data_IF_766290377519
#
_entry.id   IF_766290377519
#
_cell.length_a   1.000
_cell.length_b   1.000
_cell.length_c   1.000
_cell.angle_alpha   90.00
_cell.angle_beta   90.00
_cell.angle_gamma   90.00
#
_symmetry.space_group_name_H-M   'P 1'
#
loop_
_entity.id
_entity.type
_entity.pdbx_description
1 polymer ?
#
# COMPACT_ATOMS: atom_id res chain seq x y z
N UNK A 1 12.09 -10.71 -9.62
CA UNK A 1 12.34 -9.86 -11.04
C UNK A 1 12.20 -10.24 -12.89
N UNK A 2 12.32 -11.79 -12.73
CA UNK A 2 11.42 -11.87 -13.75
C UNK A 2 10.57 -11.89 -14.18
N UNK A 3 10.40 -11.29 -15.45
CA UNK A 3 8.66 -10.99 -16.10
C UNK A 3 8.17 -9.52 -15.44
N UNK A 4 8.95 -8.72 -14.74
CA UNK A 4 8.82 -7.40 -14.42
C UNK A 4 8.99 -6.16 -15.22
N UNK A 5 9.34 -6.59 -16.54
CA UNK A 5 9.70 -5.76 -17.47
C UNK A 5 9.27 -6.50 -18.62
N UNK A 6 9.55 -5.55 -19.99
CA UNK A 6 8.75 -5.90 -21.22
C UNK A 6 7.56 -6.54 -21.48
N UNK A 7 5.89 -6.15 -20.81
CA UNK A 7 5.53 -6.49 -20.92
C UNK A 7 5.12 -8.07 -20.26
N UNK A 8 5.98 -8.21 -19.64
CA UNK A 8 5.66 -9.76 -18.51
C UNK A 8 4.09 -9.88 -17.31
N UNK A 9 4.23 -8.65 -17.32
CA UNK A 9 3.43 -8.27 -16.42
C UNK A 9 3.21 -9.10 -15.10
N UNK A 10 4.64 -9.54 -14.44
CA UNK A 10 4.03 -10.10 -13.27
C UNK A 10 4.95 -8.94 -12.07
N UNK A 11 4.92 -9.31 -10.72
CA UNK A 11 5.22 -8.60 -9.73
C UNK A 11 6.16 -9.69 -8.73
N UNK A 12 7.06 -8.57 -8.10
CA UNK A 12 8.44 -9.14 -7.22
C UNK A 12 8.04 -9.75 -5.85
N UNK A 13 6.84 -9.25 -5.57
CA UNK A 13 5.74 -9.13 -3.88
C UNK A 13 6.03 -10.30 -3.70
N UNK A 14 5.71 -10.71 -1.86
CA UNK A 14 5.59 -12.06 -1.03
C UNK A 14 4.22 -12.29 -1.97
N UNK A 15 4.62 -14.33 -1.89
CA UNK A 15 3.25 -14.38 -2.12
C UNK A 15 3.76 -16.49 -1.64
N UNK A 16 2.61 -17.20 -0.84
CA UNK A 16 3.14 -18.53 -1.13
C UNK A 16 2.27 -19.08 -1.83
N UNK A 17 2.80 -20.48 -2.82
CA UNK A 17 1.96 -21.20 -3.47
C UNK A 17 0.33 -20.66 -3.46
N UNK A 18 -0.55 -20.54 -4.61
CA UNK A 18 -1.75 -20.54 -4.44
C UNK A 18 -2.45 -19.13 -3.30
N UNK A 19 -1.41 -18.29 -2.58
CA UNK A 19 -2.03 -17.35 -1.91
C UNK A 19 -2.89 -16.38 -2.22
N UNK A 20 -4.14 -15.92 -1.82
CA UNK A 20 -4.88 -15.19 -1.82
C UNK A 20 -3.90 -13.56 -1.73
N UNK A 21 -2.97 -13.53 -0.67
CA UNK A 21 -2.81 -12.11 -0.53
C UNK A 21 -1.18 -12.04 -1.21
N UNK A 22 -1.08 -11.11 -2.02
CA UNK A 22 0.32 -11.16 -2.87
C UNK A 22 0.78 -9.92 -2.98
N UNK A 23 1.37 -9.83 -1.34
CA UNK A 23 2.04 -8.28 -1.07
C UNK A 23 3.05 -7.45 -1.93
N UNK A 24 2.69 -6.84 -2.96
CA UNK A 24 3.58 -6.26 -3.79
C UNK A 24 4.29 -4.79 -3.66
N UNK A 25 5.42 -4.02 -4.21
CA UNK A 25 4.93 -3.15 -4.83
C UNK A 25 4.08 -2.02 -5.71
N UNK A 26 3.94 -1.06 -5.65
CA UNK A 26 3.17 -0.82 -6.46
C UNK A 26 4.16 0.44 -7.12
N UNK A 27 4.49 0.56 -8.90
CA UNK A 27 5.15 1.89 -9.38
C UNK A 27 4.17 2.75 -9.54
N UNK A 28 3.17 2.34 -10.16
CA UNK A 28 2.25 3.51 -11.07
C UNK A 28 1.71 2.39 -12.43
N UNK A 29 3.08 1.36 -12.56
CA UNK A 29 2.15 0.43 -13.62
C UNK A 29 0.96 -0.24 -13.59
N UNK A 30 0.32 -0.74 -14.46
CA UNK A 30 -1.28 -1.14 -14.74
C UNK A 30 -1.24 -2.38 -14.05
N UNK A 31 -0.20 -3.09 -13.93
CA UNK A 31 -0.31 -4.60 -13.34
C UNK A 31 0.27 -4.48 -11.70
N UNK A 32 0.84 -2.88 -11.41
CA UNK A 32 1.00 -3.05 -10.05
C UNK A 32 2.69 -2.88 -10.61
N UNK A 33 3.57 -3.57 -10.98
CA UNK A 33 5.26 -3.17 -10.57
C UNK A 33 5.67 -3.20 -12.08
N UNK A 34 6.64 -2.34 -12.51
CA UNK A 34 7.61 -2.29 -13.88
C UNK A 34 8.99 -1.75 -13.41
N UNK A 35 9.87 -2.81 -13.54
CA UNK A 35 11.10 -2.57 -13.24
C UNK A 35 11.78 -1.48 -14.16
N UNK A 36 11.26 -0.68 -14.91
CA UNK A 36 11.98 0.26 -15.13
C UNK A 36 11.33 1.70 -14.59
N UNK A 37 10.58 1.29 -13.66
CA UNK A 37 9.69 2.82 -13.29
C UNK A 37 10.89 2.76 -11.79
N UNK A 38 10.99 3.86 -11.15
CA UNK A 38 12.12 4.11 -9.83
C UNK A 38 11.19 4.98 -9.14
N UNK A 39 10.35 4.56 -8.79
CA UNK A 39 9.30 5.36 -7.64
C UNK A 39 8.47 4.56 -7.55
N UNK A 40 8.38 3.61 -5.65
CA UNK A 40 7.18 3.11 -5.26
C UNK A 40 6.10 4.00 -4.26
N UNK A 41 4.65 3.75 -4.78
CA UNK A 41 3.71 4.34 -4.18
C UNK A 41 3.06 3.56 -2.95
N UNK A 42 3.51 2.58 -2.80
CA UNK A 42 3.21 2.08 -1.59
C UNK A 42 3.20 0.23 -1.96
N UNK A 43 2.94 -0.44 -1.23
CA UNK A 43 2.88 -2.27 -1.02
C UNK A 43 1.60 -2.83 -0.67
N UNK A 44 0.59 -2.86 -1.59
CA UNK A 44 -0.65 -3.22 -1.70
C UNK A 44 -0.71 -5.03 -1.79
N UNK A 45 -2.32 -5.41 -1.41
CA UNK A 45 -2.29 -6.23 -0.90
C UNK A 45 -2.69 -7.73 -1.71
N UNK A 46 -3.00 -7.27 -3.14
CA UNK A 46 -3.58 -8.25 -4.24
C UNK A 46 -3.11 -8.10 -5.28
N UNK A 47 -2.58 -9.02 -6.15
CA UNK A 47 -1.96 -8.67 -7.30
C UNK A 47 -2.32 -9.91 -8.50
N UNK A 48 -2.15 -9.66 -9.98
CA UNK A 48 -2.57 -10.38 -10.53
C UNK A 48 -0.99 -10.44 -11.24
N UNK A 49 -0.64 -11.80 -11.91
CA UNK A 49 0.14 -12.04 -12.72
C UNK A 49 0.11 -12.44 -14.07
N UNK A 50 0.91 -11.62 -14.88
CA UNK A 50 0.86 -11.81 -16.27
C UNK A 50 -0.60 -11.15 -16.96
N UNK A 51 -0.83 -10.38 -16.31
CA UNK A 51 -2.62 -9.95 -17.12
C UNK A 51 -2.06 -8.85 -17.85
N UNK A 52 -2.65 -8.76 -19.15
CA UNK A 52 -3.19 -7.05 -19.98
C UNK A 52 -4.07 -5.85 -19.34
N UNK A 53 -4.14 -6.22 -18.26
CA UNK A 53 -4.80 -5.21 -17.71
C UNK A 53 -4.80 -5.11 -16.29
N UNK A 54 -5.57 -4.04 -15.70
CA UNK A 54 -5.55 -3.14 -13.93
C UNK A 54 -6.50 -3.79 -13.59
N UNK A 55 -5.91 -4.84 -12.06
CA UNK A 55 -6.58 -5.35 -11.83
C UNK A 55 -5.70 -5.62 -10.25
N UNK A 56 -6.51 -5.93 -8.93
CA UNK A 56 -5.78 -5.86 -7.40
C UNK A 56 -5.12 -4.46 -7.46
N UNK A 57 -4.20 -4.53 -6.44
CA UNK A 57 -3.31 -3.07 -5.77
C UNK A 57 -4.18 -2.36 -4.89
N UNK A 58 -4.88 -3.51 -4.26
CA UNK A 58 -6.01 -2.85 -3.08
C UNK A 58 -5.42 -2.82 -1.82
N UNK A 59 -5.54 -1.35 -1.35
CA UNK A 59 -4.79 -0.72 -0.16
C UNK A 59 -3.72 -0.51 -0.38
N UNK A 60 -2.90 0.21 -0.96
CA UNK A 60 -1.49 0.33 -0.86
C UNK A 60 -1.02 1.26 0.34
N UNK A 61 0.02 0.51 0.86
CA UNK A 61 0.56 0.88 2.21
C UNK A 61 2.12 0.97 2.15
N UNK A 62 1.92 3.33 2.71
CA UNK A 62 3.43 3.62 2.50
C UNK A 62 3.98 3.84 3.71
N UNK A 63 5.04 3.47 4.16
CA UNK A 63 5.86 4.03 5.69
C UNK A 63 6.60 5.38 5.09
N UNK A 64 6.45 5.99 5.61
CA UNK A 64 6.73 7.67 5.31
C UNK A 64 7.55 8.45 6.54
N UNK A 65 8.40 9.51 6.21
CA UNK A 65 9.13 10.81 7.47
C UNK A 65 8.47 12.40 7.08
N UNK A 66 8.08 12.83 8.67
CA UNK A 66 8.04 14.55 7.97
C UNK A 66 6.46 13.90 8.33
N UNK A 67 5.77 15.31 8.06
CA UNK A 67 4.60 15.90 8.27
C UNK A 67 3.51 15.16 6.69
N UNK A 68 2.73 14.84 7.15
CA UNK A 68 1.78 14.52 6.50
C UNK A 68 0.49 15.35 5.79
N UNK A 69 0.76 16.21 4.22
CA UNK A 69 0.28 17.05 3.71
C UNK A 69 -0.33 17.05 2.53
N UNK A 70 0.53 16.00 2.10
CA UNK A 70 0.46 14.96 0.60
C UNK A 70 -0.35 14.10 0.47
N UNK A 71 -1.26 13.55 -0.37
CA UNK A 71 -2.14 12.49 -0.20
C UNK A 71 -2.75 12.02 -2.07
N UNK A 72 -1.77 12.82 -2.71
CA UNK A 72 -1.74 12.64 -4.29
C UNK A 72 -0.41 11.58 -4.37
N UNK A 73 -0.14 10.31 -4.77
CA UNK A 73 0.35 8.95 -4.29
C UNK A 73 1.18 9.28 -5.27
N UNK A 74 1.30 9.87 -6.54
CA UNK A 74 2.10 10.12 -7.24
C UNK A 74 3.65 11.01 -6.67
N UNK A 75 3.18 12.13 -6.22
CA UNK A 75 4.14 13.00 -5.03
C UNK A 75 4.51 12.79 -4.50
N UNK A 76 4.00 11.92 -3.11
CA UNK A 76 4.46 11.16 -2.24
C UNK A 76 4.74 9.71 -2.16
N UNK A 77 5.31 9.50 -3.25
CA UNK A 77 6.27 8.36 -4.05
C UNK A 77 7.65 8.48 -3.76
N UNK A 78 7.49 7.19 -3.02
CA UNK A 78 9.39 7.03 -2.88
C UNK A 78 10.45 6.70 -3.69
N UNK A 79 11.55 7.50 -4.01
CA UNK A 79 12.25 6.49 -4.94
C UNK A 79 12.92 5.65 -4.35
N UNK A 80 13.17 4.74 -5.26
CA UNK A 80 14.20 3.02 -4.86
C UNK A 80 15.23 3.23 -5.84
N UNK A 81 15.97 1.94 -5.59
CA UNK A 81 16.82 1.42 -6.72
C UNK A 81 17.10 -0.39 -6.33
N UNK A 82 16.93 -0.94 -8.19
CA UNK A 82 17.04 -2.20 -7.85
C UNK A 82 18.21 -3.03 -6.72
N UNK A 83 19.41 -2.08 -6.64
CA UNK A 83 20.60 -1.92 -5.68
C UNK A 83 20.45 -1.98 -3.84
N UNK A 84 19.08 -2.00 -3.85
CA UNK A 84 18.45 -1.68 -2.44
C UNK A 84 16.94 -2.50 -2.32
N UNK A 85 17.16 -3.42 -3.08
CA UNK A 85 15.88 -4.22 -3.79
C UNK A 85 15.95 -5.83 -3.19
N UNK A 86 15.08 -6.09 -3.19
CA UNK A 86 15.55 -7.74 -2.92
C UNK A 86 14.03 -8.91 -2.67
N UNK A 87 14.04 -9.82 -3.40
CA UNK A 87 12.70 -10.38 -3.95
C UNK A 87 13.58 -12.25 -4.00
N UNK A 88 12.53 -12.77 -3.08
CA UNK A 88 12.53 -14.23 -3.10
C UNK A 88 10.88 -14.82 -2.89
N UNK A 89 10.96 -16.17 -2.61
CA UNK A 89 9.91 -16.66 -2.29
C UNK A 89 9.24 -16.42 -0.94
N UNK A 90 7.87 -15.75 -0.76
CA UNK A 90 7.51 -15.25 0.75
C UNK A 90 8.22 -14.22 0.87
N UNK A 91 9.04 -13.70 0.26
CA UNK A 91 9.26 -12.73 0.64
C UNK A 91 9.76 -11.03 -0.33
N UNK A 92 9.79 -9.84 0.17
CA UNK A 92 10.18 -8.63 -0.28
C UNK A 92 10.59 -7.86 0.39
N UNK A 93 11.82 -6.88 0.04
CA UNK A 93 12.36 -5.75 0.40
C UNK A 93 12.58 -4.82 -0.17
N UNK A 94 12.19 -3.64 0.05
CA UNK A 94 12.96 -2.46 -0.35
C UNK A 94 13.05 -1.05 0.32
N UNK A 95 14.30 -0.39 -0.03
CA UNK A 95 14.99 0.79 0.58
C UNK A 95 14.03 2.05 0.07
N UNK A 96 13.24 2.66 1.05
CA UNK A 96 12.31 4.06 0.21
C UNK A 96 13.59 5.21 0.80
N UNK A 97 14.08 5.07 -0.62
CA UNK A 97 15.08 6.39 -0.56
C UNK A 97 14.68 7.97 0.30
N UNK A 98 13.18 8.35 -0.44
CA UNK A 98 13.04 9.70 -0.18
C UNK A 98 12.64 9.86 1.50
N UNK A 99 12.24 8.13 2.22
CA UNK A 99 11.91 8.53 3.10
C UNK A 99 12.95 7.83 4.50
N UNK A 100 13.90 7.86 4.04
CA UNK A 100 15.55 7.01 4.66
C UNK A 100 14.79 5.46 5.57
N UNK A 101 13.18 5.00 4.57
CA UNK A 101 12.62 3.77 5.93
C UNK A 101 13.28 2.59 4.77
N UNK A 102 13.38 1.39 5.29
CA UNK A 102 13.70 -0.13 4.85
C UNK A 102 12.06 -0.46 5.17
N UNK A 103 11.69 -1.16 4.07
CA UNK A 103 10.26 -1.45 3.86
C UNK A 103 10.47 -3.48 3.49
N UNK A 104 9.78 -4.13 4.56
CA UNK A 104 9.54 -5.34 4.40
C UNK A 104 8.51 -6.21 4.32
N UNK A 105 8.47 -7.02 3.57
CA UNK A 105 6.73 -7.64 3.17
C UNK A 105 6.83 -9.04 2.89
N UNK A 106 5.89 -9.88 3.62
CA UNK A 106 5.71 -11.80 3.84
C UNK A 106 4.37 -11.98 3.75
N UNK A 107 3.65 -12.90 3.30
CA UNK A 107 2.30 -13.33 3.34
C UNK A 107 2.54 -14.63 3.26
N UNK A 108 1.15 -15.06 3.77
CA UNK A 108 0.28 -16.24 4.24
C UNK A 108 -0.59 -16.22 3.28
N UNK A 109 -1.27 -17.02 3.57
CA UNK A 109 -2.36 -17.18 2.05
C UNK A 109 -3.73 -16.58 2.56
N UNK A 110 -3.61 -15.66 3.68
CA UNK A 110 -4.70 -14.49 3.58
C UNK A 110 -4.41 -13.44 4.62
N UNK A 111 -3.28 -13.24 5.02
CA UNK A 111 -2.31 -12.75 5.66
C UNK A 111 -0.86 -11.93 5.30
N UNK A 112 -1.03 -10.74 5.10
CA UNK A 112 0.17 -10.01 5.05
C UNK A 112 0.74 -9.39 6.56
N UNK A 113 2.46 -9.71 6.26
CA UNK A 113 2.90 -9.00 7.13
C UNK A 113 4.00 -7.69 7.08
N UNK A 114 3.98 -6.50 7.62
CA UNK A 114 4.74 -5.48 6.48
C UNK A 114 5.76 -5.50 7.65
N UNK A 115 6.66 -5.18 7.93
CA UNK A 115 8.12 -4.25 9.00
C UNK A 115 8.46 -3.49 7.86
N UNK A 116 8.94 -2.35 8.77
CA UNK A 116 9.26 -0.85 9.06
C UNK A 116 10.16 -0.48 9.71
N UNK A 117 11.60 -0.38 9.32
CA UNK A 117 12.95 0.48 9.76
C UNK A 117 12.67 1.66 9.88
N UNK A 118 12.63 2.44 10.43
CA UNK A 118 12.25 3.59 10.27
C UNK A 118 13.94 4.50 11.18
N UNK A 119 14.23 5.48 10.55
CA UNK A 119 15.49 6.31 11.35
C UNK A 119 14.71 6.85 12.72
N UNK A 120 15.07 6.93 13.50
CA UNK A 120 15.53 8.22 14.66
C UNK A 120 14.33 9.52 14.30
N UNK A 121 13.29 9.59 14.28
CA UNK A 121 11.99 10.35 14.37
C UNK A 121 11.17 10.16 15.60
N UNK A 122 10.14 11.56 15.73
CA UNK A 122 8.89 11.08 16.24
C UNK A 122 7.58 12.13 15.39
N UNK A 123 7.75 11.37 14.22
CA UNK A 123 7.13 11.84 12.67
C UNK A 123 7.20 10.45 12.12
N UNK A 124 7.82 9.09 12.75
CA UNK A 124 7.19 8.46 11.46
C UNK A 124 5.64 7.61 11.16
N UNK A 125 4.89 7.63 9.90
CA UNK A 125 4.01 7.59 9.04
C UNK A 125 3.95 6.32 8.60
N UNK A 126 2.67 5.85 8.89
CA UNK A 126 2.00 4.53 8.04
C UNK A 126 0.75 5.15 7.46
N UNK A 127 1.24 5.20 6.07
CA UNK A 127 0.19 5.50 5.09
C UNK A 127 -0.86 4.77 4.59
N UNK A 128 -2.30 4.56 4.43
CA UNK A 128 -3.18 3.86 4.05
C UNK A 128 -4.09 4.60 3.12
N UNK A 129 -3.82 4.36 1.70
CA UNK A 129 -4.60 4.92 0.36
C UNK A 129 -5.94 4.19 0.14
N UNK A 130 -6.57 3.82 0.91
CA UNK A 130 -8.09 3.04 0.74
C UNK A 130 -8.58 3.52 -0.68
N UNK A 131 -8.33 4.77 -1.30
CA UNK A 131 -8.59 5.03 -2.53
C UNK A 131 -7.89 4.97 -3.71
N UNK A 132 -6.74 4.15 -3.49
CA UNK A 132 -5.90 3.64 -4.62
C UNK A 132 -6.43 2.13 -5.18
N UNK A 133 -6.25 1.77 -6.12
CA UNK A 133 -6.30 0.51 -6.73
C UNK A 133 -5.91 0.47 -8.15
N UNK A 134 -5.55 -0.81 -8.69
CA UNK A 134 -5.36 -0.91 -9.85
C UNK A 134 -6.50 -0.94 -11.01
N UNK A 135 -7.60 -1.69 -10.25
CA UNK A 135 -8.87 -1.26 -10.91
C UNK A 135 -9.66 -0.04 -10.88
N UNK A 136 -11.08 -0.19 -11.23
CA UNK A 136 -12.09 0.98 -10.63
C UNK A 136 -12.48 0.84 -9.55
N UNK A 137 -11.98 1.77 -8.50
CA UNK A 137 -12.60 1.98 -7.40
C UNK A 137 -14.55 2.44 -7.74
N UNK A 138 -15.18 1.82 -6.69
CA UNK A 138 -16.60 1.78 -6.35
C UNK A 138 -16.71 2.75 -5.12
N UNK A 139 -16.66 2.04 -3.85
CA UNK A 139 -16.39 3.33 -2.89
C UNK A 139 -15.55 2.41 -1.82
N UNK A 140 -15.15 3.53 -0.84
CA UNK A 140 -14.29 3.04 -0.06
C UNK A 140 -14.30 3.54 1.61
N UNK A 141 -13.87 2.86 2.34
CA UNK A 141 -13.82 3.12 3.55
C UNK A 141 -12.66 3.12 4.82
N UNK A 142 -12.14 3.52 5.64
CA UNK A 142 -11.17 3.44 6.34
C UNK A 142 -11.30 3.84 7.69
N UNK A 143 -11.81 3.24 8.95
CA UNK A 143 -11.54 3.54 9.78
C UNK A 143 -10.34 3.32 11.05
N UNK A 144 -10.04 4.23 11.56
CA UNK A 144 -9.49 3.63 13.18
C UNK A 144 -10.27 3.59 14.06
N UNK A 145 -9.96 2.24 14.49
CA UNK A 145 -11.18 1.71 15.52
C UNK A 145 -10.54 1.57 17.21
N UNK A 146 -8.90 1.49 17.13
CA UNK A 146 -8.34 1.81 18.63
C UNK A 146 -6.73 2.22 18.06
N UNK A 147 -6.09 2.29 19.24
CA UNK A 147 -4.62 2.44 19.17
C UNK A 147 -3.79 1.88 18.25
N UNK A 148 -4.15 0.89 17.71
CA UNK A 148 -3.13 -0.33 17.08
C UNK A 148 -4.57 -1.06 15.92
N UNK A 149 -5.59 -0.74 15.88
CA UNK A 149 -6.69 -1.07 14.17
C UNK A 149 -6.75 -0.02 13.46
N UNK A 150 -6.71 -0.25 12.49
CA UNK A 150 -7.49 0.07 11.00
C UNK A 150 -8.06 -1.27 10.63
N UNK A 151 -9.57 -0.61 10.45
CA UNK A 151 -10.35 -1.66 9.44
C UNK A 151 -10.12 -0.65 8.14
N UNK A 152 -10.19 -1.20 6.56
CA UNK A 152 -10.41 -1.04 5.55
C UNK A 152 -11.27 -1.67 5.03
N UNK A 153 -12.56 -1.11 3.45
CA UNK A 153 -13.27 -1.66 3.12
C UNK A 153 -13.36 -0.88 1.49
N UNK A 154 -12.68 -1.59 0.55
CA UNK A 154 -12.50 -0.88 -0.46
C UNK A 154 -13.36 -2.06 -1.57
N UNK A 155 -14.68 -1.42 -2.48
CA UNK A 155 -15.77 -1.85 -3.17
C UNK A 155 -14.61 -1.94 -4.92
N UNK A 156 -14.46 -2.48 -5.54
CA UNK A 156 -13.77 -2.77 -6.57
C UNK A 156 -14.42 -3.11 -7.75
N UNK A 157 -14.32 -2.51 -8.72
CA UNK A 157 -15.04 -3.10 -10.51
C UNK A 157 -13.78 -3.54 -11.42
N UNK A 158 -14.23 -4.13 -12.56
CA UNK A 158 -13.50 -3.97 -14.06
C UNK A 158 -12.49 -4.99 -13.49
N UNK A 159 -12.64 -6.75 -14.37
CA UNK A 159 -11.26 -7.43 -14.54
C UNK A 159 -11.54 -7.46 -16.39
N UNK A 160 -10.28 -6.58 -16.81
CA UNK A 160 -10.34 -6.48 -17.93
C UNK A 160 -11.45 -6.00 -18.72
N UNK A 161 -12.91 -6.05 -18.40
CA UNK A 161 -14.02 -6.00 -18.76
C UNK A 161 -15.13 -5.65 -17.44
N UNK A 162 -16.59 -4.64 -17.80
CA UNK A 162 -17.56 -4.17 -17.06
C UNK A 162 -17.51 -5.46 -16.00
N UNK A 163 -17.43 -5.81 -14.68
CA UNK A 163 -17.73 -6.99 -13.93
C UNK A 163 -18.65 -6.44 -12.59
N UNK A 164 -19.64 -7.18 -12.16
CA UNK A 164 -19.69 -6.77 -10.72
C UNK A 164 -19.06 -6.80 -9.85
N UNK A 165 -19.63 -5.49 -9.08
CA UNK A 165 -18.36 -5.54 -7.86
C UNK A 165 -18.27 -6.40 -6.86
N UNK A 166 -17.16 -5.98 -6.82
CA UNK A 166 -16.70 -7.28 -5.27
C UNK A 166 -16.48 -6.14 -4.17
N UNK A 167 -16.17 -6.60 -2.66
CA UNK A 167 -15.42 -5.83 -1.74
C UNK A 167 -14.36 -6.65 -1.30
N UNK A 168 -13.18 -6.25 -1.04
CA UNK A 168 -11.86 -6.35 -0.31
C UNK A 168 -12.27 -5.83 1.52
N UNK A 169 -11.60 -6.70 2.29
CA UNK A 169 -12.40 -6.26 3.67
C UNK A 169 -11.25 -6.44 4.21
N UNK A 170 -10.24 -5.76 5.25
CA UNK A 170 -8.81 -5.59 5.95
C UNK A 170 -9.49 -5.66 7.41
N UNK A 171 -8.42 -5.60 8.03
CA UNK A 171 -7.88 -5.22 9.38
C UNK A 171 -6.55 -5.12 9.47
N UNK A 172 -6.07 -4.18 9.88
CA UNK A 172 -4.55 -3.93 9.99
C UNK A 172 -4.20 -3.66 11.78
N UNK A 173 -3.31 -4.29 11.70
CA UNK A 173 -3.18 -4.15 13.24
C UNK A 173 -1.77 -4.07 13.93
N UNK A 174 -1.15 -3.24 14.83
CA UNK A 174 0.37 -2.98 15.00
C UNK A 174 0.86 -3.49 16.24
N UNK A 175 2.05 -3.52 16.05
CA UNK A 175 2.66 -3.86 17.19
C UNK A 175 2.54 -3.16 18.45
N UNK A 176 2.75 -2.13 18.28
CA UNK A 176 3.15 -0.80 19.55
C UNK A 176 1.80 0.18 18.82
N UNK A 177 1.30 0.88 19.84
CA UNK A 177 0.28 1.66 19.68
C UNK A 177 0.46 2.98 18.85
N UNK A 178 0.02 3.79 17.75
CA UNK A 178 0.46 4.67 17.27
C UNK A 178 0.28 6.10 18.70
N UNK A 179 0.52 7.29 18.10
CA UNK A 179 0.66 8.33 19.06
C UNK A 179 -0.08 9.20 18.26
N UNK A 180 -0.51 9.39 17.05
CA UNK A 180 -1.57 10.27 16.67
C UNK A 180 -2.03 9.57 15.28
N UNK A 181 -3.20 9.89 14.21
CA UNK A 181 -3.60 9.80 13.32
C UNK A 181 -4.22 10.43 13.16
N UNK A 182 -4.75 9.90 11.88
CA UNK A 182 -6.17 11.00 10.93
C UNK A 182 -6.45 10.85 9.83
N UNK A 183 -7.26 10.81 8.82
CA UNK A 183 -7.94 10.47 7.07
C UNK A 183 -7.57 11.79 6.47
N UNK A 184 -7.64 11.21 5.20
CA UNK A 184 -7.86 12.23 4.38
C UNK A 184 -9.41 11.98 3.29
N UNK A 185 -9.78 13.05 2.69
CA UNK A 185 -10.84 12.69 1.63
C UNK A 185 -10.38 14.24 0.60
N UNK A 186 -10.74 14.10 -0.51
CA UNK A 186 -10.62 14.85 -1.72
C UNK A 186 -9.54 15.82 -1.75
N UNK A 187 -7.86 15.31 -1.43
CA UNK A 187 -6.77 15.92 -1.02
C UNK A 187 -6.81 16.61 0.67
N UNK A 188 -7.47 16.78 1.24
CA UNK A 188 -7.68 17.04 2.51
C UNK A 188 -7.57 16.22 3.95
N UNK A 189 -6.52 16.36 4.41
CA UNK A 189 -6.06 15.80 5.56
C UNK A 189 -6.47 16.68 6.44
N UNK A 190 -7.14 15.40 7.64
CA UNK A 190 -7.35 16.16 8.80
C UNK A 190 -6.89 15.22 10.28
N UNK A 191 -6.53 15.69 10.89
CA UNK A 191 -5.93 15.37 11.82
C UNK A 191 -6.88 14.57 13.19
N UNK A 192 -6.36 13.84 13.51
CA UNK A 192 -7.96 13.17 14.50
C UNK A 192 -9.04 12.82 14.56
N UNK A 193 -9.30 12.62 12.79
CA UNK A 193 -10.24 12.22 12.28
C UNK A 193 -9.81 10.36 12.59
N UNK A 194 -10.85 10.09 12.71
CA UNK A 194 -11.15 8.31 12.88
C UNK A 194 -11.86 7.84 11.55
N UNK A 195 -12.39 8.82 10.40
CA UNK A 195 -12.99 7.63 9.86
C UNK A 195 -12.92 8.56 8.75
N UNK A 196 -12.90 7.91 7.17
CA UNK A 196 -13.11 8.86 5.79
C UNK A 196 -13.41 7.87 5.11
N UNK A 197 -14.60 7.98 3.70
CA UNK A 197 -15.00 7.46 3.29
C UNK A 197 -15.54 7.88 1.91
N UNK A 198 -15.51 7.45 0.65
CA UNK A 198 -15.57 7.83 -0.74
C UNK A 198 -16.55 7.10 -1.90
N UNK A 199 -16.71 7.83 -2.60
CA UNK A 199 -17.39 7.23 -4.21
C UNK A 199 -16.25 7.32 -4.99
N UNK A 200 -16.18 5.91 -5.55
CA UNK A 200 -14.82 6.02 -6.43
C UNK A 200 -13.18 6.96 -5.86
N UNK A 201 -13.28 6.78 -4.73
CA UNK A 201 -11.74 6.79 -4.53
C UNK A 201 -11.20 8.06 -3.84
N UNK A 202 -9.61 8.32 -3.72
CA UNK A 202 -9.35 9.41 -2.85
C UNK A 202 -9.76 9.21 -1.18
N UNK A 203 -9.14 8.81 -0.68
CA UNK A 203 -9.30 8.79 0.53
C UNK A 203 -8.55 8.23 1.06
N UNK A 204 -8.38 8.27 2.49
CA UNK A 204 -7.01 7.32 3.05
C UNK A 204 -7.49 7.68 4.34
N UNK A 205 -6.29 7.00 5.20
CA UNK A 205 -5.71 6.96 6.52
C UNK A 205 -4.37 7.32 6.85
N UNK A 206 -3.56 7.85 7.83
CA UNK A 206 -2.60 7.77 8.51
C UNK A 206 -2.65 6.98 9.82
N UNK A 207 -1.36 6.94 10.23
CA UNK A 207 -1.09 6.69 11.69
C UNK A 207 0.50 7.13 12.20
N UNK A 208 0.60 7.66 12.98
CA UNK A 208 1.77 8.21 13.45
C UNK A 208 2.68 7.60 14.41
N UNK A 209 3.90 7.32 14.75
CA UNK A 209 4.59 7.10 15.89
C UNK A 209 5.93 7.85 16.12
N UNK A 210 6.42 7.71 17.09
CA UNK A 210 7.77 7.69 17.68
C UNK A 210 8.12 6.89 17.70
N UNK A 211 9.53 6.87 16.87
CA UNK A 211 10.67 6.10 16.81
C UNK A 211 12.17 6.10 17.23
N UNK A 212 12.29 7.54 18.30
CA UNK A 212 13.38 7.70 19.14
C UNK A 212 13.35 6.35 19.99
N UNK A 213 14.92 5.77 20.27
CA UNK A 213 14.88 5.31 21.62
C UNK A 213 14.98 5.78 22.83
#
# INVERSE_FOLDING_TARGET
FIGTENEGNTYPGAAVPFGMVQLSPDTGHTTGYDYQQDHIRGLSLTHISGVGCGLGGDLPVLPTTGDVTETDDAKYASAYSHDDEEAHPGYYRVGLKTYGVQAEATATERTGKQRYTFPATDKANVLFNAGQSLHRTVSTKVEVLDSRTIRTAITGRGFCQDTVPYTVYTITRFDRPFTSYGTWADGKVTAGSKSSAAQEGGNGAYVRFDTHK
#
